data_IF_743469595993
#
_entry.id   IF_743469595993
#
_cell.length_a   1.000
_cell.length_b   1.000
_cell.length_c   1.000
_cell.angle_alpha   90.00
_cell.angle_beta   90.00
_cell.angle_gamma   90.00
#
_symmetry.space_group_name_H-M   'P 1'
#
loop_
_entity.id
_entity.type
_entity.pdbx_description
1 polymer ?
#
# COMPACT_ATOMS: atom_id res chain seq x y z
N UNK A 1 33.19 -43.99 5.30
CA UNK A 1 32.01 -43.42 5.98
C UNK A 1 31.93 -41.88 5.76
N UNK A 2 30.76 -41.79 6.15
CA UNK A 2 29.95 -40.49 5.53
C UNK A 2 29.47 -39.78 6.71
N UNK A 3 29.73 -38.39 6.83
CA UNK A 3 29.07 -37.27 7.91
C UNK A 3 28.65 -36.08 7.10
N UNK A 4 27.51 -35.40 7.70
CA UNK A 4 26.65 -34.21 7.62
C UNK A 4 27.83 -33.90 7.78
N UNK A 5 27.92 -32.05 6.97
CA UNK A 5 28.97 -31.09 7.25
C UNK A 5 28.80 -29.91 6.25
N UNK A 6 29.34 -29.01 6.63
CA UNK A 6 28.59 -27.23 6.42
C UNK A 6 29.76 -26.59 7.28
N UNK A 7 30.46 -25.98 6.13
CA UNK A 7 31.79 -24.96 6.44
C UNK A 7 31.11 -23.23 6.68
N UNK A 8 30.03 -23.13 6.39
CA UNK A 8 29.26 -21.38 6.48
C UNK A 8 29.59 -21.56 8.18
N UNK A 9 29.38 -20.71 8.41
CA UNK A 9 29.12 -20.04 9.78
C UNK A 9 27.61 -21.03 10.46
N UNK A 10 27.49 -22.01 11.80
CA UNK A 10 26.98 -22.05 12.20
C UNK A 10 25.35 -21.32 12.12
N UNK A 11 25.22 -20.31 12.22
CA UNK A 11 23.58 -19.81 12.50
C UNK A 11 23.18 -19.48 11.26
N UNK A 12 23.72 -19.53 10.52
CA UNK A 12 23.79 -19.36 8.81
C UNK A 12 22.84 -20.86 8.16
N UNK A 13 23.44 -22.13 9.13
CA UNK A 13 22.87 -23.76 8.91
C UNK A 13 21.51 -23.52 8.77
N UNK A 14 20.59 -23.86 7.65
CA UNK A 14 19.28 -24.43 7.07
C UNK A 14 18.67 -23.14 7.44
N UNK A 15 19.11 -22.06 6.88
CA UNK A 15 18.18 -20.57 6.68
C UNK A 15 18.50 -20.17 5.28
N UNK A 16 17.40 -19.73 4.74
CA UNK A 16 16.95 -19.29 3.30
C UNK A 16 17.39 -20.48 2.38
N UNK A 17 18.41 -20.46 1.84
CA UNK A 17 18.92 -21.08 0.84
C UNK A 17 20.23 -21.58 1.28
N UNK A 18 20.81 -21.91 2.27
CA UNK A 18 21.46 -22.22 3.16
C UNK A 18 21.38 -23.59 3.43
N UNK A 19 22.33 -24.34 3.70
CA UNK A 19 21.94 -25.74 3.94
C UNK A 19 23.40 -26.96 3.95
N UNK A 20 22.90 -27.72 5.33
CA UNK A 20 24.24 -28.84 5.14
C UNK A 20 24.30 -29.68 3.75
N UNK A 21 26.07 -30.13 3.57
CA UNK A 21 25.93 -31.25 2.69
C UNK A 21 26.44 -32.60 3.58
N UNK A 22 27.42 -33.82 2.53
CA UNK A 22 27.74 -35.06 3.58
C UNK A 22 29.31 -34.96 2.42
N UNK A 23 30.13 -35.16 3.91
CA UNK A 23 32.01 -35.39 2.97
C UNK A 23 31.96 -36.74 3.67
N UNK A 24 32.82 -37.39 2.90
CA UNK A 24 32.97 -38.84 2.56
C UNK A 24 35.39 -38.53 2.97
N UNK A 25 34.76 -39.98 3.97
CA UNK A 25 36.28 -39.94 4.08
C UNK A 25 37.18 -40.70 3.05
N UNK A 26 38.03 -40.08 2.95
CA UNK A 26 38.90 -41.01 1.47
C UNK A 26 39.41 -43.14 2.29
N UNK A 27 39.60 -43.40 1.45
CA UNK A 27 39.98 -45.11 0.93
C UNK A 27 41.32 -45.51 2.30
N UNK A 28 41.98 -44.27 2.55
CA UNK A 28 43.08 -44.07 2.82
C UNK A 28 43.19 -43.94 4.21
N UNK A 29 42.26 -43.03 4.53
CA UNK A 29 41.58 -43.05 6.23
C UNK A 29 42.55 -41.15 6.38
N UNK A 30 42.94 -40.63 5.14
CA UNK A 30 43.92 -38.97 5.33
C UNK A 30 42.83 -38.46 6.16
N UNK A 31 41.57 -38.58 5.54
CA UNK A 31 40.67 -37.20 6.18
C UNK A 31 39.52 -37.34 5.47
N UNK A 32 38.49 -36.19 5.54
CA UNK A 32 37.17 -35.87 4.63
C UNK A 32 37.61 -35.40 3.44
N UNK A 33 36.71 -35.42 2.36
CA UNK A 33 36.19 -34.94 1.15
C UNK A 33 35.81 -33.39 1.31
N UNK A 34 35.81 -32.54 0.34
CA UNK A 34 34.61 -31.85 0.10
C UNK A 34 33.41 -31.71 0.73
N UNK A 35 32.28 -30.90 1.33
CA UNK A 35 31.38 -30.95 1.62
C UNK A 35 30.01 -31.11 0.95
N UNK A 36 29.92 -32.21 -0.04
CA UNK A 36 29.13 -32.29 -1.62
C UNK A 36 27.80 -31.94 -1.20
N UNK A 37 27.25 -31.05 -1.77
CA UNK A 37 25.84 -30.70 -1.73
C UNK A 37 25.50 -29.56 -0.89
N UNK A 38 27.20 -28.70 -0.24
CA UNK A 38 26.38 -27.60 0.98
C UNK A 38 26.24 -26.96 0.29
N UNK A 39 25.06 -25.57 0.39
CA UNK A 39 25.07 -24.52 0.08
C UNK A 39 25.20 -23.10 1.33
N UNK A 40 26.53 -22.29 0.80
CA UNK A 40 26.96 -21.60 1.45
C UNK A 40 26.60 -20.13 1.40
N UNK A 41 26.16 -19.54 2.33
CA UNK A 41 25.67 -17.72 2.32
C UNK A 41 26.66 -17.27 1.00
N UNK A 42 25.99 -16.92 0.01
CA UNK A 42 26.39 -15.59 -0.82
C UNK A 42 25.43 -14.60 -0.72
N UNK A 43 25.77 -13.22 -1.29
CA UNK A 43 25.25 -11.97 -1.77
C UNK A 43 23.84 -12.55 -1.88
N UNK A 44 22.85 -11.00 -1.44
CA UNK A 44 21.77 -11.66 -1.63
C UNK A 44 20.87 -11.09 -3.30
N UNK A 45 20.27 -11.68 -3.98
CA UNK A 45 19.67 -11.75 -5.29
C UNK A 45 18.30 -11.00 -5.77
N UNK A 46 18.42 -9.58 -5.70
CA UNK A 46 16.77 -9.26 -6.01
C UNK A 46 15.70 -9.52 -6.87
N UNK A 47 16.39 -10.50 -7.89
CA UNK A 47 15.41 -11.21 -8.70
C UNK A 47 14.89 -12.98 -8.23
N UNK A 48 15.18 -13.22 -7.01
CA UNK A 48 14.68 -14.26 -6.35
C UNK A 48 13.91 -13.99 -5.13
N UNK A 49 13.31 -15.05 -4.52
CA UNK A 49 12.36 -14.68 -3.29
C UNK A 49 13.36 -15.94 -2.47
N UNK A 50 14.48 -15.93 -2.76
CA UNK A 50 15.24 -16.70 -1.55
C UNK A 50 15.88 -15.93 -0.89
N UNK A 51 16.34 -16.48 0.77
CA UNK A 51 17.50 -16.12 1.47
C UNK A 51 18.73 -16.26 1.55
N UNK A 52 19.65 -15.96 0.47
CA UNK A 52 20.73 -16.08 -0.22
C UNK A 52 22.13 -15.94 0.56
N UNK A 53 21.69 -14.63 1.35
CA UNK A 53 23.09 -14.67 2.74
C UNK A 53 22.88 -15.27 3.86
N UNK A 54 21.56 -15.98 3.84
CA UNK A 54 21.02 -16.61 5.16
C UNK A 54 20.99 -16.16 6.57
N UNK A 55 20.89 -15.17 5.96
CA UNK A 55 20.80 -13.84 7.35
C UNK A 55 19.17 -13.85 8.05
N UNK A 56 18.23 -14.51 7.44
CA UNK A 56 16.88 -14.74 8.11
C UNK A 56 15.79 -13.80 7.35
N UNK A 57 16.42 -12.54 6.34
CA UNK A 57 15.97 -11.63 5.66
C UNK A 57 15.91 -11.96 4.26
N UNK A 58 14.83 -11.83 3.46
CA UNK A 58 14.81 -12.12 1.89
C UNK A 58 15.19 -10.70 1.38
N UNK A 59 16.53 -10.19 0.38
CA UNK A 59 16.36 -9.24 -0.47
C UNK A 59 16.41 -7.81 -0.17
N UNK A 60 17.42 -7.65 1.25
CA UNK A 60 17.71 -6.89 2.30
C UNK A 60 18.54 -6.05 1.33
N UNK A 61 18.30 -4.71 1.50
CA UNK A 61 18.80 -3.82 0.78
C UNK A 61 18.59 -3.62 -0.84
N UNK A 62 17.76 -4.83 -1.03
CA UNK A 62 17.29 -4.24 -2.82
C UNK A 62 16.32 -3.07 -3.05
N UNK A 63 16.47 -2.56 -4.12
CA UNK A 63 15.53 -1.53 -5.01
C UNK A 63 14.68 -1.54 -6.13
N UNK A 64 13.74 -1.74 -6.25
CA UNK A 64 13.05 -1.88 -7.08
C UNK A 64 12.20 -0.63 -7.79
N UNK A 65 11.91 -0.59 -9.40
CA UNK A 65 11.22 0.48 -10.05
C UNK A 65 10.05 0.51 -9.52
N UNK A 66 9.32 -0.40 -9.24
CA UNK A 66 8.14 -0.88 -8.63
C UNK A 66 7.42 -2.17 -7.97
N UNK A 67 6.43 -2.05 -7.55
CA UNK A 67 5.76 -3.04 -6.54
C UNK A 67 6.05 -4.12 -7.38
N UNK A 68 5.60 -4.04 -8.85
CA UNK A 68 5.31 -4.98 -10.15
C UNK A 68 6.65 -5.58 -10.56
N UNK A 69 7.77 -5.25 -9.52
CA UNK A 69 9.23 -5.67 -10.16
C UNK A 69 9.58 -6.59 -8.90
N UNK A 70 9.10 -6.17 -8.03
CA UNK A 70 8.96 -7.38 -6.72
C UNK A 70 9.23 -8.39 -7.07
N UNK A 71 10.36 -9.87 -6.93
CA UNK A 71 10.14 -11.05 -7.35
C UNK A 71 8.81 -11.73 -6.35
N UNK A 72 7.96 -12.48 -7.70
CA UNK A 72 7.00 -13.43 -7.66
C UNK A 72 7.18 -14.24 -5.99
N UNK A 73 6.41 -14.11 -5.05
CA UNK A 73 6.63 -15.56 -4.11
C UNK A 73 7.29 -14.66 -2.88
N UNK A 74 7.53 -13.57 -2.79
CA UNK A 74 7.88 -12.97 -1.58
C UNK A 74 6.21 -12.35 -0.88
N UNK A 75 5.93 -12.29 0.36
CA UNK A 75 4.72 -11.48 0.81
C UNK A 75 4.60 -9.94 0.78
N UNK A 76 3.26 -9.90 0.22
CA UNK A 76 2.90 -8.10 0.39
C UNK A 76 3.56 -7.82 1.81
N UNK A 77 4.29 -6.70 1.21
CA UNK A 77 4.96 -5.94 2.66
C UNK A 77 5.61 -4.58 2.15
N UNK A 78 6.43 -3.95 3.28
CA UNK A 78 6.96 -2.89 2.90
C UNK A 78 7.96 -2.58 1.95
N UNK A 79 8.42 -2.60 0.88
CA UNK A 79 9.87 -2.82 0.05
C UNK A 79 10.19 -1.31 -0.47
N UNK A 80 11.47 -1.02 -0.64
CA UNK A 80 11.99 0.16 -1.36
C UNK A 80 11.64 0.40 -3.02
N UNK A 81 11.87 1.58 -3.22
CA UNK A 81 11.20 1.98 -4.28
C UNK A 81 11.86 3.14 -4.63
N UNK A 82 12.63 2.93 -6.13
CA UNK A 82 13.09 3.91 -6.87
C UNK A 82 12.58 4.22 -8.08
N UNK A 83 11.40 5.49 -8.18
CA UNK A 83 10.71 5.62 -8.79
C UNK A 83 10.74 6.19 -10.88
N UNK A 84 12.05 6.97 -10.28
CA UNK A 84 12.75 7.26 -11.30
C UNK A 84 14.28 7.36 -11.79
N UNK A 85 14.40 5.83 -10.86
CA UNK A 85 16.08 5.51 -11.29
C UNK A 85 16.98 5.98 -10.70
N UNK A 86 18.30 6.06 -11.80
CA UNK A 86 19.44 7.22 -11.47
C UNK A 86 19.17 8.63 -11.43
N UNK A 87 17.86 9.15 -11.52
CA UNK A 87 16.83 10.17 -11.25
C UNK A 87 16.97 11.17 -10.18
N UNK A 88 16.69 12.69 -9.79
CA UNK A 88 16.71 12.98 -8.66
C UNK A 88 15.71 12.80 -7.80
N UNK A 89 14.59 12.34 -7.80
CA UNK A 89 13.86 11.52 -6.57
C UNK A 89 14.38 10.91 -5.93
N UNK A 90 13.96 10.68 -4.40
CA UNK A 90 15.03 9.78 -3.80
C UNK A 90 14.46 8.78 -4.11
N UNK A 91 14.92 7.51 -3.87
CA UNK A 91 14.22 6.31 -2.93
C UNK A 91 12.57 6.50 -1.86
N UNK A 92 12.22 5.41 -2.13
CA UNK A 92 10.73 5.45 -0.83
C UNK A 92 10.03 4.36 -0.68
N UNK A 93 9.70 4.26 0.75
CA UNK A 93 9.40 3.15 0.86
C UNK A 93 8.33 2.87 0.29
N UNK A 94 7.30 1.75 -0.15
CA UNK A 94 6.10 1.68 -0.40
C UNK A 94 5.45 0.28 0.77
N UNK A 95 4.31 -0.03 0.69
CA UNK A 95 3.83 -1.18 1.24
C UNK A 95 3.03 -1.22 -0.20
N UNK A 96 3.73 -2.04 -0.95
CA UNK A 96 3.33 -3.48 -1.94
C UNK A 96 2.60 -4.99 -1.59
N UNK A 97 1.19 -4.68 -2.20
CA UNK A 97 0.39 -5.96 -2.10
C UNK A 97 0.58 -6.54 -3.89
N UNK A 98 1.39 -7.91 -3.20
CA UNK A 98 1.88 -9.07 -4.26
C UNK A 98 1.26 -9.69 -4.67
N UNK A 99 -0.19 -9.95 -4.03
CA UNK A 99 -1.04 -11.10 -4.06
C UNK A 99 -2.43 -11.13 -4.86
N UNK A 100 -3.00 -9.79 -4.08
CA UNK A 100 -4.13 -9.22 -4.95
C UNK A 100 -4.12 -8.97 -6.54
N UNK A 101 -5.03 -9.78 -7.53
CA UNK A 101 -4.96 -9.22 -8.90
C UNK A 101 -3.98 -9.41 -9.35
N UNK A 102 -3.22 -10.44 -9.38
CA UNK A 102 -1.67 -10.55 -9.85
C UNK A 102 -0.42 -9.49 -8.71
N UNK A 103 -1.17 -9.03 -7.92
CA UNK A 103 -0.15 -8.07 -6.84
C UNK A 103 0.40 -6.89 -7.89
N UNK A 104 1.65 -6.10 -7.55
CA UNK A 104 1.77 -5.07 -7.97
C UNK A 104 1.89 -3.75 -7.89
N UNK A 105 0.94 -3.77 -6.37
CA UNK A 105 0.13 -2.45 -6.11
C UNK A 105 0.69 -1.89 -5.23
N UNK A 106 1.13 -0.38 -5.00
CA UNK A 106 1.45 0.45 -4.39
C UNK A 106 0.45 0.67 -3.33
N UNK A 107 0.44 1.05 -2.24
CA UNK A 107 -0.51 1.95 -1.37
C UNK A 107 -0.31 3.18 -1.49
N UNK A 108 -0.97 3.88 -2.25
CA UNK A 108 -1.25 5.13 -2.51
C UNK A 108 -2.04 6.11 -1.15
N UNK A 109 -2.52 5.80 -0.68
CA UNK A 109 -3.15 6.24 1.30
C UNK A 109 -3.75 4.91 1.75
N UNK A 110 -3.81 5.22 3.03
CA UNK A 110 -4.77 4.20 3.56
C UNK A 110 -5.45 5.34 5.24
N UNK A 111 -6.62 4.80 4.97
CA UNK A 111 -7.15 6.06 6.12
C UNK A 111 -7.97 4.83 6.79
N UNK A 112 -7.62 4.74 8.24
CA UNK A 112 -7.79 3.55 9.47
C UNK A 112 -9.10 4.32 10.71
N UNK A 113 -9.97 3.26 10.92
CA UNK A 113 -10.61 3.68 11.75
C UNK A 113 -9.96 3.60 13.11
N UNK A 114 -10.28 4.37 13.90
CA UNK A 114 -9.40 4.21 15.55
C UNK A 114 -10.22 5.60 16.69
N UNK A 115 -10.56 4.55 17.49
CA UNK A 115 -11.29 4.82 18.88
C UNK A 115 -10.06 5.47 19.21
N UNK A 116 -8.99 5.71 18.90
CA UNK A 116 -7.97 6.65 19.91
C UNK A 116 -7.86 8.36 18.95
N UNK A 117 -9.15 8.32 18.26
CA UNK A 117 -9.36 9.93 17.87
C UNK A 117 -8.42 10.51 16.54
N UNK A 118 -7.53 9.83 15.95
CA UNK A 118 -6.25 10.44 15.52
C UNK A 118 -6.49 10.70 13.81
N UNK A 119 -7.50 9.63 13.42
CA UNK A 119 -8.01 9.70 12.07
C UNK A 119 -8.14 11.19 10.93
N UNK A 120 -9.08 11.64 11.83
CA UNK A 120 -9.53 13.69 10.95
C UNK A 120 -8.70 14.28 11.19
N UNK A 121 -7.23 14.13 12.08
CA UNK A 121 -6.54 15.08 12.21
C UNK A 121 -5.01 14.75 11.15
N UNK A 122 -5.11 13.33 10.75
CA UNK A 122 -4.14 13.26 9.67
C UNK A 122 -4.37 13.61 8.13
N UNK A 123 -5.68 13.92 7.96
CA UNK A 123 -6.11 13.84 6.68
C UNK A 123 -6.60 15.60 6.51
N UNK A 124 -6.24 16.61 7.64
CA UNK A 124 -5.75 17.78 7.07
C UNK A 124 -4.25 18.30 6.21
N UNK A 125 -4.26 17.82 5.28
CA UNK A 125 -3.58 17.95 4.41
C UNK A 125 -3.11 19.05 3.80
N UNK A 126 -2.45 20.17 3.71
CA UNK A 126 -2.46 21.74 2.95
C UNK A 126 -2.28 21.17 1.51
N UNK A 127 -3.12 22.17 0.35
CA UNK A 127 -2.35 22.06 -0.73
C UNK A 127 -0.96 21.91 -0.69
N UNK A 128 -0.24 22.84 -0.37
CA UNK A 128 1.60 22.77 -0.49
C UNK A 128 1.90 21.03 -0.38
N UNK A 129 1.39 20.57 0.81
CA UNK A 129 1.65 19.11 0.94
C UNK A 129 0.61 17.93 0.08
N UNK A 130 0.39 18.48 -0.94
CA UNK A 130 -0.38 17.43 -1.65
C UNK A 130 0.39 16.62 -2.30
N UNK A 131 1.62 16.63 -2.36
CA UNK A 131 2.55 15.21 -3.15
C UNK A 131 3.59 14.79 -2.35
N UNK A 132 3.15 15.37 -1.15
CA UNK A 132 3.97 14.81 0.44
C UNK A 132 3.83 13.30 0.76
N UNK A 133 4.17 13.50 1.93
CA UNK A 133 4.20 12.09 2.60
C UNK A 133 3.73 12.44 4.08
N UNK A 134 2.80 11.35 5.17
CA UNK A 134 2.11 11.52 5.90
C UNK A 134 2.10 9.94 6.55
N UNK A 135 2.77 9.89 7.72
CA UNK A 135 2.74 8.59 7.88
C UNK A 135 3.75 7.33 7.49
N UNK A 136 3.74 6.42 8.12
CA UNK A 136 4.64 5.09 7.37
C UNK A 136 3.68 4.15 7.33
N UNK A 137 4.00 3.52 5.35
CA UNK A 137 3.24 2.38 5.02
C UNK A 137 2.92 1.48 5.47
N UNK A 138 1.92 1.18 6.15
CA UNK A 138 1.17 0.46 6.41
C UNK A 138 -0.26 0.35 6.45
N UNK A 139 -0.93 -1.35 6.58
CA UNK A 139 -2.28 -1.43 6.35
C UNK A 139 -3.25 -1.05 7.79
N UNK A 140 -2.12 -1.17 8.92
CA UNK A 140 -2.78 -0.45 10.39
C UNK A 140 -2.60 0.50 10.82
N UNK A 141 -2.57 1.55 10.15
CA UNK A 141 -2.30 2.96 10.98
C UNK A 141 -2.64 3.56 9.29
N UNK A 142 -2.79 5.37 9.36
CA UNK A 142 -3.10 6.33 8.48
C UNK A 142 -1.77 6.42 7.82
N UNK A 143 -1.88 6.31 6.33
CA UNK A 143 -0.81 6.92 5.29
C UNK A 143 -1.01 7.76 4.12
N UNK A 144 -0.42 8.55 3.61
CA UNK A 144 -0.51 8.92 2.14
C UNK A 144 0.90 9.39 1.73
N UNK A 145 0.97 9.19 0.32
CA UNK A 145 2.21 8.95 -0.33
C UNK A 145 1.31 10.15 -2.10
N UNK A 146 1.43 11.10 -1.78
CA UNK A 146 1.14 11.71 -2.80
C UNK A 146 1.25 11.96 -3.75
N UNK A 147 3.14 11.62 -4.49
CA UNK A 147 4.14 11.46 -5.29
C UNK A 147 3.29 10.25 -6.22
N UNK A 148 2.54 9.30 -5.41
CA UNK A 148 2.55 8.20 -6.09
C UNK A 148 1.72 8.49 -7.52
N UNK A 149 0.83 9.30 -7.35
CA UNK A 149 -0.18 10.06 -8.65
C UNK A 149 0.85 10.31 -9.80
N UNK A 150 1.59 10.76 -9.56
CA UNK A 150 2.38 10.91 -10.51
C UNK A 150 3.04 9.93 -11.63
N UNK A 151 3.00 8.69 -11.06
CA UNK A 151 3.61 7.60 -11.70
C UNK A 151 2.59 6.46 -12.22
N UNK A 152 1.37 6.57 -10.98
CA UNK A 152 -0.05 6.03 -11.08
C UNK A 152 -0.55 5.60 -12.58
N UNK A 153 -1.13 4.25 -13.07
CA UNK A 153 -1.60 4.21 -14.46
C UNK A 153 -3.31 3.60 -14.06
N UNK A 154 -3.02 2.98 -13.01
CA UNK A 154 -4.35 1.71 -12.95
C UNK A 154 -4.13 2.07 -11.31
N UNK A 155 -5.52 1.99 -10.75
CA UNK A 155 -6.08 2.27 -9.76
C UNK A 155 -7.24 1.48 -8.77
N UNK A 156 -6.91 1.02 -7.39
CA UNK A 156 -8.10 0.50 -7.03
C UNK A 156 -8.72 1.10 -5.92
N UNK A 157 -10.03 1.05 -5.47
CA UNK A 157 -10.23 1.18 -4.16
C UNK A 157 -10.40 0.75 -3.16
N UNK A 158 -10.23 0.06 -2.23
CA UNK A 158 -10.55 -0.64 -0.95
C UNK A 158 -11.28 -0.31 0.17
N UNK A 159 -12.62 -1.17 0.29
CA UNK A 159 -13.25 -0.53 1.88
C UNK A 159 -13.46 -2.03 2.60
N UNK A 160 -12.78 -2.36 4.06
CA UNK A 160 -12.97 -3.05 4.78
C UNK A 160 -14.05 -2.36 5.91
N UNK A 161 -15.28 -2.82 5.93
CA UNK A 161 -16.06 -2.76 7.07
C UNK A 161 -16.06 -3.35 8.89
N UNK A 162 -17.09 -2.90 9.58
CA UNK A 162 -16.38 -3.30 10.78
C UNK A 162 -16.46 -4.36 11.36
N UNK A 163 -16.70 -5.49 10.44
CA UNK A 163 -16.46 -7.13 10.29
C UNK A 163 -15.39 -7.50 9.78
N UNK A 164 -15.01 -6.88 8.94
CA UNK A 164 -13.79 -7.35 8.74
C UNK A 164 -13.74 -8.04 6.87
N UNK A 165 -14.74 -7.61 6.35
CA UNK A 165 -15.17 -7.76 4.91
C UNK A 165 -14.02 -6.65 4.05
N UNK A 166 -13.83 -7.36 2.99
CA UNK A 166 -13.34 -6.73 2.22
C UNK A 166 -13.95 -6.59 1.07
N UNK A 167 -13.90 -4.75 0.28
CA UNK A 167 -14.57 -4.88 -0.84
C UNK A 167 -13.55 -3.92 -1.68
N UNK A 168 -13.05 -4.33 -3.11
CA UNK A 168 -12.79 -3.39 -3.94
C UNK A 168 -14.14 -2.74 -4.35
N UNK A 169 -14.20 -1.53 -4.22
CA UNK A 169 -15.14 -0.46 -4.16
C UNK A 169 -15.19 0.09 -5.49
N UNK A 170 -13.87 0.78 -6.35
CA UNK A 170 -13.84 1.12 -7.57
C UNK A 170 -12.62 0.75 -8.40
N UNK A 171 -12.80 0.42 -9.42
CA UNK A 171 -11.10 0.54 -10.10
C UNK A 171 -11.16 1.37 -11.64
N UNK A 172 -10.37 1.98 -11.90
CA UNK A 172 -9.96 2.93 -12.78
C UNK A 172 -8.65 2.82 -13.47
N UNK A 173 -8.51 3.63 -14.56
CA UNK A 173 -6.86 4.16 -15.03
C UNK A 173 -7.57 5.68 -15.49
N UNK A 174 -5.79 6.10 -15.21
CA UNK A 174 -5.47 7.74 -15.64
C UNK A 174 -3.99 7.23 -16.46
N UNK A 175 -4.16 8.62 -17.49
CA UNK A 175 -2.81 8.58 -18.28
C UNK A 175 -1.59 9.41 -17.08
N UNK A 176 -1.88 9.55 -16.00
CA UNK A 176 -0.92 10.03 -15.09
C UNK A 176 -2.13 11.76 -14.32
N UNK A 177 -1.15 12.19 -13.37
CA UNK A 177 -2.22 13.36 -12.56
C UNK A 177 -1.26 15.06 -13.16
N UNK A 178 -2.27 15.74 -13.15
CA UNK A 178 -2.01 17.16 -13.14
C UNK A 178 -1.43 17.96 -11.99
N UNK A 179 -0.13 17.71 -11.39
CA UNK A 179 0.38 17.88 -10.07
C UNK A 179 0.29 19.64 -9.67
N UNK A 180 -0.27 20.11 -10.41
CA UNK A 180 -0.49 21.43 -10.24
C UNK A 180 -2.32 21.96 -9.75
N UNK A 181 -3.37 21.09 -10.19
CA UNK A 181 -4.69 21.12 -10.55
C UNK A 181 -4.93 19.49 -9.89
N UNK A 182 -4.09 18.70 -9.60
CA UNK A 182 -4.63 17.09 -8.63
C UNK A 182 -5.96 17.04 -9.48
N UNK A 183 -5.96 16.93 -10.61
CA UNK A 183 -6.86 16.52 -11.56
C UNK A 183 -6.15 15.41 -12.36
N UNK A 184 -6.92 14.21 -12.33
CA UNK A 184 -6.15 13.04 -12.81
C UNK A 184 -6.38 13.47 -14.64
N UNK A 185 -5.74 12.53 -14.94
CA UNK A 185 -5.49 12.96 -16.91
C UNK A 185 -6.14 11.62 -17.57
N UNK A 186 -7.14 12.09 -18.39
CA UNK A 186 -8.09 11.10 -19.30
C UNK A 186 -8.38 9.88 -17.95
N UNK A 187 -8.93 10.06 -16.95
CA UNK A 187 -9.29 8.86 -15.69
C UNK A 187 -10.49 8.10 -16.75
N UNK A 188 -10.44 6.81 -16.59
CA UNK A 188 -11.81 6.23 -17.26
C UNK A 188 -11.76 5.35 -15.80
N UNK A 189 -13.06 5.13 -15.39
CA UNK A 189 -13.75 3.96 -14.72
C UNK A 189 -13.91 2.49 -15.09
N UNK A 190 -13.26 1.65 -15.02
CA UNK A 190 -13.17 -0.09 -15.24
C UNK A 190 -14.39 -0.75 -14.56
N UNK A 191 -14.48 -0.62 -13.33
CA UNK A 191 -15.44 -1.52 -12.76
C UNK A 191 -15.70 -0.81 -11.29
N UNK A 192 -16.27 -1.77 -10.28
CA UNK A 192 -17.07 -1.08 -9.21
C UNK A 192 -17.84 0.01 -9.47
N UNK A 193 -18.34 1.12 -8.16
CA UNK A 193 -19.22 2.07 -7.91
C UNK A 193 -19.15 3.18 -8.75
N UNK A 194 -19.72 3.45 -10.17
CA UNK A 194 -19.71 4.81 -11.19
C UNK A 194 -19.74 5.80 -9.69
N UNK A 195 -20.82 5.95 -8.85
CA UNK A 195 -20.48 7.29 -7.62
C UNK A 195 -19.40 7.43 -6.97
N UNK A 196 -18.44 6.26 -6.80
CA UNK A 196 -17.40 6.27 -5.92
C UNK A 196 -16.28 6.76 -7.04
N UNK A 197 -16.44 6.62 -7.86
CA UNK A 197 -15.68 6.74 -9.08
C UNK A 197 -15.43 8.39 -9.32
N UNK A 198 -16.94 8.46 -9.47
CA UNK A 198 -17.25 10.48 -9.69
C UNK A 198 -16.71 10.62 -8.82
N UNK A 199 -17.01 10.56 -7.42
CA UNK A 199 -17.12 11.17 -6.22
C UNK A 199 -15.34 11.47 -6.03
N UNK A 200 -14.61 10.04 -6.09
CA UNK A 200 -13.80 10.02 -5.46
C UNK A 200 -12.69 10.11 -5.91
N UNK A 201 -12.69 9.81 -7.47
CA UNK A 201 -11.47 9.82 -8.82
C UNK A 201 -11.43 10.56 -9.85
N UNK A 202 -12.59 10.97 -10.44
CA UNK A 202 -13.11 12.03 -11.51
C UNK A 202 -12.80 13.14 -11.45
N UNK A 203 -13.31 13.58 -10.05
CA UNK A 203 -13.82 15.08 -9.95
C UNK A 203 -12.48 15.73 -9.09
N UNK A 204 -12.24 16.70 -7.88
CA UNK A 204 -11.52 17.49 -7.99
C UNK A 204 -10.79 16.89 -6.65
N UNK A 205 -9.49 17.46 -6.37
CA UNK A 205 -8.91 17.66 -5.05
C UNK A 205 -9.25 18.68 -4.67
N UNK A 206 -10.10 18.49 -3.26
CA UNK A 206 -9.85 19.93 -2.07
C UNK A 206 -9.08 19.56 -0.76
N UNK A 207 -8.76 20.64 -0.18
CA UNK A 207 -8.29 20.50 1.20
C UNK A 207 -8.89 21.92 1.78
N UNK A 208 -8.70 22.19 3.01
CA UNK A 208 -9.12 23.31 3.24
C UNK A 208 -8.57 24.28 2.91
N UNK A 209 -7.71 24.66 2.23
CA UNK A 209 -6.57 26.34 1.81
C UNK A 209 -6.87 25.83 -0.06
N UNK A 210 -7.59 24.65 -0.50
CA UNK A 210 -7.99 24.29 -1.93
C UNK A 210 -9.31 24.00 -1.97
N UNK A 211 -10.26 24.69 -3.01
CA UNK A 211 -11.27 24.39 -3.72
C UNK A 211 -10.63 23.39 -5.22
N UNK A 212 -11.11 22.47 -5.28
CA UNK A 212 -11.00 21.98 -7.09
C UNK A 212 -12.03 20.77 -7.28
N UNK A 213 -13.48 20.80 -5.81
CA UNK A 213 -13.99 20.16 -5.96
C UNK A 213 -15.72 20.81 -7.28
N UNK A 214 -16.47 20.52 -7.39
CA UNK A 214 -17.41 21.05 -8.37
C UNK A 214 -18.46 21.38 -7.56
N UNK A 215 -18.39 21.48 -6.11
CA UNK A 215 -19.49 21.70 -5.15
C UNK A 215 -19.50 22.93 -4.96
N UNK A 216 -20.59 24.21 -5.08
CA UNK A 216 -20.12 25.35 -4.78
C UNK A 216 -19.78 25.64 -3.40
N UNK A 217 -19.77 25.39 -2.52
CA UNK A 217 -18.95 25.47 -1.41
C UNK A 217 -17.58 24.33 -1.40
N UNK A 218 -16.69 24.37 -0.41
CA UNK A 218 -15.58 23.97 -0.13
C UNK A 218 -15.94 22.46 0.37
N UNK A 219 -15.68 21.22 -0.14
CA UNK A 219 -16.42 19.76 0.56
C UNK A 219 -15.29 19.94 2.23
N UNK A 220 -14.16 19.69 1.82
CA UNK A 220 -13.01 20.05 2.39
C UNK A 220 -13.50 20.70 4.16
N UNK A 221 -13.23 22.26 3.24
CA UNK A 221 -14.26 22.61 4.71
C UNK A 221 -15.01 22.77 5.44
N UNK A 222 -16.13 22.31 4.57
CA UNK A 222 -17.55 21.58 5.19
C UNK A 222 -17.60 20.67 6.15
N UNK A 223 -16.75 19.41 5.55
CA UNK A 223 -16.39 18.07 6.35
C UNK A 223 -15.01 17.92 7.41
N UNK A 224 -14.82 19.40 8.24
CA UNK A 224 -13.65 18.88 9.10
C UNK A 224 -12.52 19.08 8.54
N UNK A 225 -11.47 19.68 7.38
CA UNK A 225 -10.76 19.66 6.66
C UNK A 225 -10.01 18.75 6.09
N UNK A 226 -11.12 17.53 5.80
CA UNK A 226 -10.65 16.17 5.72
C UNK A 226 -9.54 16.28 3.86
N UNK A 227 -8.50 16.47 3.72
CA UNK A 227 -8.58 16.21 1.90
C UNK A 227 -8.65 15.48 1.58
N UNK A 228 -9.52 15.32 0.23
CA UNK A 228 -9.44 13.81 -0.67
C UNK A 228 -9.72 14.42 -1.62
N UNK A 229 -10.38 13.54 -2.85
CA UNK A 229 -11.28 14.48 -4.12
C UNK A 229 -12.36 14.08 -3.47
N UNK A 230 -13.09 14.88 -4.01
CA UNK A 230 -14.44 15.38 -3.98
C UNK A 230 -15.27 15.68 -5.44
N UNK A 231 -16.77 15.59 -5.50
CA UNK A 231 -17.61 15.69 -6.59
C UNK A 231 -18.70 16.72 -5.87
N UNK A 232 -19.91 16.04 -5.75
CA UNK A 232 -21.22 16.70 -4.60
C UNK A 232 -20.69 16.04 -3.36
N UNK A 233 -19.75 16.79 -2.82
CA UNK A 233 -19.06 16.31 -1.54
C UNK A 233 -18.68 15.24 -1.74
N UNK A 234 -19.26 14.12 -1.25
CA UNK A 234 -18.38 12.31 -0.93
C UNK A 234 -19.69 10.92 -0.76
N UNK A 235 -19.00 10.12 -1.41
CA UNK A 235 -19.65 8.78 -1.20
C UNK A 235 -18.46 8.14 0.08
N UNK A 236 -17.54 8.81 0.11
CA UNK A 236 -16.78 7.98 1.56
C UNK A 236 -16.09 9.54 2.13
N UNK A 237 -16.00 8.93 3.38
CA UNK A 237 -14.82 10.29 3.59
C UNK A 237 -13.94 9.58 4.60
N UNK A 238 -12.52 10.20 4.15
CA UNK A 238 -11.48 9.75 4.99
C UNK A 238 -11.21 9.77 6.30
N UNK A 239 -11.41 11.14 6.36
CA UNK A 239 -11.43 11.40 8.12
C UNK A 239 -12.57 12.25 9.14
N UNK A 240 -14.10 12.58 8.77
CA UNK A 240 -15.01 12.90 9.16
C UNK A 240 -15.80 11.90 9.16
N UNK A 241 -17.06 12.56 10.03
CA UNK A 241 -18.32 12.03 9.49
C UNK A 241 -19.22 12.16 8.39
N UNK A 242 -20.34 11.90 8.00
CA UNK A 242 -21.43 12.77 7.16
C UNK A 242 -22.96 13.18 8.09
N UNK A 243 -22.63 12.70 8.94
CA UNK A 243 -23.75 13.56 9.78
C UNK A 243 -23.12 14.20 10.92
N UNK A 244 -24.15 15.25 11.55
CA UNK A 244 -23.53 15.85 12.53
C UNK A 244 -23.53 15.21 14.05
N UNK A 245 -22.87 15.54 14.91
CA UNK A 245 -21.48 15.78 14.78
C UNK A 245 -20.09 15.52 13.61
N UNK A 246 -20.03 15.92 12.86
CA UNK A 246 -19.31 16.03 11.77
C UNK A 246 -17.63 14.83 12.46
N UNK A 247 -17.28 14.98 13.83
CA UNK A 247 -16.23 14.43 14.46
C UNK A 247 -16.95 13.55 15.60
N UNK A 248 -16.22 12.48 15.29
CA UNK A 248 -17.51 11.07 15.79
C UNK A 248 -16.45 10.96 17.24
N UNK A 249 -15.43 11.43 17.84
CA UNK A 249 -14.73 11.09 18.78
C UNK A 249 -13.15 10.81 17.80
N UNK A 250 -13.31 11.47 16.70
CA UNK A 250 -12.13 11.10 15.73
C UNK A 250 -11.77 9.88 15.29
N UNK A 251 -12.88 9.32 14.67
CA UNK A 251 -12.94 7.59 14.63
C UNK A 251 -12.10 7.93 13.13
N UNK A 252 -12.21 8.54 12.34
CA UNK A 252 -12.35 8.74 10.58
C UNK A 252 -13.55 8.02 9.51
N UNK A 253 -12.63 7.18 8.93
CA UNK A 253 -13.79 6.36 7.79
C UNK A 253 -14.97 6.17 7.83
N UNK A 254 -15.82 7.03 6.73
CA UNK A 254 -16.79 6.89 6.71
C UNK A 254 -17.38 6.39 5.37
N UNK A 255 -18.14 5.56 5.12
CA UNK A 255 -19.05 5.44 3.61
C UNK A 255 -20.70 5.35 3.59
N UNK A 256 -20.69 6.04 2.96
CA UNK A 256 -22.36 6.57 3.03
C UNK A 256 -23.19 5.26 3.02
N UNK A 257 -23.91 4.68 3.74
CA UNK A 257 -24.51 4.04 3.89
C UNK A 257 -25.14 3.26 2.98
N UNK A 258 -26.42 3.97 2.38
CA UNK A 258 -26.56 3.62 1.26
C UNK A 258 -25.73 2.75 -0.11
N UNK A 259 -24.42 3.20 0.46
CA UNK A 259 -23.18 2.33 -0.94
C UNK A 259 -22.81 1.14 -0.64
N UNK A 260 -22.68 1.33 1.03
CA UNK A 260 -22.65 -0.17 1.94
C UNK A 260 -23.35 -1.14 1.27
N UNK A 261 -24.60 -0.73 1.60
CA UNK A 261 -25.63 -1.92 1.38
C UNK A 261 -26.01 -2.52 0.02
N UNK A 262 -25.43 -1.15 -0.93
CA UNK A 262 -25.05 -2.13 -2.34
C UNK A 262 -23.79 -2.98 -2.68
N UNK A 263 -22.94 -2.82 -2.05
CA UNK A 263 -21.56 -3.30 -2.03
C UNK A 263 -21.79 -4.34 -1.34
N UNK A 264 -22.86 -5.12 -0.41
CA UNK A 264 -22.74 -5.85 0.94
C UNK A 264 -22.17 -5.64 1.65
N UNK A 265 -21.84 -4.48 2.08
CA UNK A 265 -20.60 -4.11 3.39
C UNK A 265 -21.06 -4.23 4.35
N UNK A 266 -21.17 -4.83 5.67
CA UNK A 266 -21.82 -3.82 7.14
C UNK A 266 -22.14 -2.45 7.48
N UNK A 267 -23.28 -2.15 7.72
CA UNK A 267 -23.62 -0.97 8.56
C UNK A 267 -23.75 -1.30 9.51
N UNK A 268 -23.45 0.16 10.58
CA UNK A 268 -23.56 0.34 11.86
C UNK A 268 -25.39 1.05 11.62
N UNK A 269 -25.65 0.99 10.69
CA UNK A 269 -27.02 1.85 11.21
C UNK A 269 -27.50 2.97 11.37
N UNK A 270 -26.03 3.94 10.41
CA UNK A 270 -26.09 5.30 10.57
C UNK A 270 -26.47 5.83 9.30
N UNK A 271 -27.00 7.23 8.79
CA UNK A 271 -26.50 7.49 7.27
C UNK A 271 -25.09 7.39 6.86
N UNK A 272 -23.93 7.22 7.19
CA UNK A 272 -23.00 7.35 7.29
C UNK A 272 -22.21 6.39 8.10
N UNK A 273 -21.87 5.03 8.09
CA UNK A 273 -21.59 4.13 8.19
C UNK A 273 -20.12 4.22 8.55
N UNK A 274 -19.86 3.93 9.69
CA UNK A 274 -18.03 3.46 9.91
C UNK A 274 -18.07 2.77 9.66
N UNK A 275 -16.19 2.46 8.74
CA UNK A 275 -16.17 1.47 8.39
C UNK A 275 -14.09 1.37 9.15
N UNK A 276 -13.79 0.07 8.72
CA UNK A 276 -12.44 -0.32 9.52
C UNK A 276 -11.41 0.61 8.50
N UNK A 277 -10.99 0.64 7.31
CA UNK A 277 -10.37 0.98 6.61
C UNK A 277 -10.87 1.34 4.92
N UNK A 278 -10.50 2.62 4.30
CA UNK A 278 -10.70 2.62 3.15
C UNK A 278 -9.15 3.07 2.69
N UNK A 279 -9.10 2.29 1.55
CA UNK A 279 -7.49 2.28 0.95
C UNK A 279 -7.38 2.66 -0.46
N UNK A 280 -5.86 3.37 -1.07
CA UNK A 280 -6.25 3.55 -2.55
C UNK A 280 -5.00 2.92 -2.43
N UNK A 281 -5.04 2.12 -4.30
CA UNK A 281 -3.33 1.23 -4.38
C UNK A 281 -3.56 1.57 -6.09
N UNK A 282 -1.98 2.02 -6.43
CA UNK A 282 -1.71 1.90 -7.80
C UNK A 282 -1.16 1.06 -8.39
N UNK A 283 -1.01 0.86 -8.99
CA UNK A 283 0.40 0.38 -10.06
C UNK A 283 0.86 1.14 -11.74
N UNK A 284 1.74 0.61 -12.15
CA UNK A 284 2.19 1.81 -13.31
C UNK A 284 3.05 0.29 -14.02
#
# INVERSE_FOLDING_TARGET
>A
SQDVCYSGRPETLNRGACRSGVRVCDEEGNGYGPCAGQVLPTPERCDTAEDEDCDGAVNQGCTYARCGDVPRGLPSGVFTLDVDGPGPEPELDAYCDLETDGGGWALLYNSVGSEAGKTLQFWEIPYAERLGTRGEPALGQNFYRGSLYAVGREYRDEIEDLEGNVEEVMRATAEGIDAGTMKLVRPTHTAGSADIYVAHFFSGWSSHDRDADPHPGNCALEHQNVTQHYAQCWEYNLGADGDAPFDDGGWGPHLATHIAERLGLASDGSPSTRVRRISRWTRW
#
